data_IF_436156972627
#
_entry.id   IF_436156972627
#
_cell.length_a   1.000
_cell.length_b   1.000
_cell.length_c   1.000
_cell.angle_alpha   90.00
_cell.angle_beta   90.00
_cell.angle_gamma   90.00
#
_symmetry.space_group_name_H-M   'P 1'
#
loop_
_entity.id
_entity.type
_entity.pdbx_description
1 polymer ?
#
# COMPACT_ATOMS: atom_id res chain seq x y z
N UNK A 1 -22.10 39.70 -27.56
CA UNK A 1 -22.89 38.80 -26.46
C UNK A 1 -22.01 37.25 -26.83
N UNK A 2 -21.01 36.80 -25.90
CA UNK A 2 -20.55 35.37 -26.34
C UNK A 2 -21.54 34.50 -25.83
N UNK A 3 -22.05 33.24 -26.18
CA UNK A 3 -22.62 32.13 -25.22
C UNK A 3 -21.96 31.82 -24.41
N UNK A 4 -21.94 31.78 -23.19
CA UNK A 4 -21.78 30.49 -22.39
C UNK A 4 -21.87 29.03 -22.76
N UNK A 5 -21.69 28.29 -23.28
CA UNK A 5 -21.97 27.23 -23.38
C UNK A 5 -21.68 26.42 -21.92
N UNK A 6 -22.70 26.32 -21.43
CA UNK A 6 -22.84 25.30 -20.13
C UNK A 6 -22.52 23.88 -20.41
N UNK A 7 -21.48 23.31 -20.19
CA UNK A 7 -21.46 21.85 -20.27
C UNK A 7 -22.22 20.78 -19.62
N UNK A 8 -23.16 20.03 -19.73
CA UNK A 8 -24.26 18.86 -19.31
C UNK A 8 -22.78 17.81 -18.66
N UNK A 9 -22.32 17.67 -17.73
CA UNK A 9 -21.96 17.01 -17.26
C UNK A 9 -22.59 15.48 -16.65
N UNK A 10 -22.94 13.97 -16.81
CA UNK A 10 -23.69 13.09 -16.44
C UNK A 10 -22.61 11.96 -15.72
N UNK A 11 -21.90 12.16 -15.00
CA UNK A 11 -21.68 10.95 -14.02
C UNK A 11 -22.03 10.10 -13.41
N UNK A 12 -22.40 8.92 -13.62
CA UNK A 12 -23.19 8.11 -12.83
C UNK A 12 -22.10 7.25 -12.00
N UNK A 13 -21.89 7.57 -10.92
CA UNK A 13 -21.27 6.70 -9.79
C UNK A 13 -22.29 5.76 -9.06
N UNK A 14 -21.96 4.29 -9.53
CA UNK A 14 -22.27 2.76 -8.79
C UNK A 14 -21.31 2.15 -7.87
N UNK A 15 -21.44 2.72 -5.96
CA UNK A 15 -20.53 2.32 -5.31
C UNK A 15 -21.36 1.00 -4.44
N UNK A 16 -20.94 -0.09 -4.13
CA UNK A 16 -21.62 -0.96 -3.50
C UNK A 16 -20.54 -1.80 -2.70
N UNK A 17 -20.79 -1.40 -1.18
CA UNK A 17 -20.07 -1.11 -0.22
C UNK A 17 -20.18 -1.73 0.79
N UNK A 18 -19.74 -3.10 0.88
CA UNK A 18 -20.01 -4.07 2.04
C UNK A 18 -19.40 -3.63 3.31
N UNK A 19 -19.68 -3.49 4.46
CA UNK A 19 -19.15 -3.57 5.41
C UNK A 19 -19.24 -4.40 6.81
N UNK A 20 -18.45 -5.20 7.40
CA UNK A 20 -18.59 -5.95 7.96
C UNK A 20 -18.10 -5.63 9.30
N UNK A 21 -19.48 -5.30 10.42
CA UNK A 21 -18.97 -4.95 11.55
C UNK A 21 -18.06 -3.60 12.35
N UNK A 22 -17.94 -2.77 11.78
CA UNK A 22 -16.26 -1.97 11.89
C UNK A 22 -17.29 -0.92 13.54
N UNK A 23 -18.21 -1.01 13.66
CA UNK A 23 -18.40 -0.23 15.15
C UNK A 23 -18.62 -1.07 16.41
N UNK A 24 -18.54 -1.96 16.21
CA UNK A 24 -18.65 -3.06 17.90
C UNK A 24 -17.10 -3.86 18.05
N UNK A 25 -16.35 -3.58 16.90
CA UNK A 25 -14.85 -4.21 16.86
C UNK A 25 -13.64 -3.20 17.42
N UNK A 26 -13.96 -1.74 17.37
CA UNK A 26 -13.33 -0.88 18.03
C UNK A 26 -13.57 -0.79 19.23
N UNK A 27 -14.69 -0.95 19.83
CA UNK A 27 -14.88 -0.79 21.49
C UNK A 27 -14.74 -1.85 21.59
N UNK A 28 -14.81 -3.60 21.32
CA UNK A 28 -14.44 -4.35 21.76
C UNK A 28 -12.49 -4.35 21.87
N UNK A 29 -12.34 -3.47 20.56
CA UNK A 29 -10.53 -3.84 21.27
C UNK A 29 -10.16 -3.00 22.29
N UNK A 30 -10.62 -1.54 22.36
CA UNK A 30 -10.35 -0.58 23.28
C UNK A 30 -11.05 -1.31 24.87
N UNK A 31 -12.31 -1.94 24.89
CA UNK A 31 -12.37 -2.48 26.45
C UNK A 31 -11.29 -4.27 26.30
N UNK A 32 -10.85 -4.56 25.11
CA UNK A 32 -9.79 -5.17 25.62
C UNK A 32 -8.49 -4.78 25.76
N UNK A 33 -7.78 -3.58 25.05
CA UNK A 33 -7.07 -3.23 25.73
C UNK A 33 -6.51 -2.68 27.00
N UNK A 34 -7.49 -2.30 27.74
CA UNK A 34 -8.07 -2.02 28.78
C UNK A 34 -8.25 -2.72 29.92
N UNK A 35 -8.93 -3.77 29.69
CA UNK A 35 -9.16 -4.73 30.92
C UNK A 35 -8.31 -6.20 30.57
N UNK A 36 -7.51 -6.21 32.22
CA UNK A 36 -6.26 -7.58 32.11
C UNK A 36 -7.54 -8.67 32.36
N UNK A 37 -8.09 -8.82 31.47
CA UNK A 37 -8.99 -9.99 31.35
C UNK A 37 -7.75 -11.23 30.66
N UNK A 38 -8.60 -12.48 31.49
CA UNK A 38 -7.45 -13.69 30.70
C UNK A 38 -8.46 -13.97 29.53
N UNK A 39 -8.43 -13.83 28.76
CA UNK A 39 -9.25 -14.39 27.62
C UNK A 39 -8.29 -13.62 26.06
N UNK A 40 -8.34 -14.99 25.69
CA UNK A 40 -7.63 -14.68 24.35
C UNK A 40 -8.69 -14.51 23.38
N UNK A 41 -9.16 -13.30 22.75
CA UNK A 41 -9.84 -13.26 21.63
C UNK A 41 -9.57 -12.83 19.96
N UNK A 42 -10.14 -13.33 19.16
CA UNK A 42 -10.26 -13.37 17.94
C UNK A 42 -11.05 -11.81 17.62
N UNK A 43 -10.25 -11.04 17.04
CA UNK A 43 -11.11 -9.39 16.84
C UNK A 43 -10.74 -9.60 14.91
N UNK A 44 -11.73 -9.49 13.80
CA UNK A 44 -11.78 -9.64 12.74
C UNK A 44 -12.89 -8.94 12.05
N UNK A 45 -12.19 -7.97 11.04
CA UNK A 45 -13.68 -6.73 10.58
C UNK A 45 -12.77 -6.98 9.00
N UNK A 46 -13.55 -6.72 8.04
CA UNK A 46 -12.48 -5.97 6.76
C UNK A 46 -14.33 -5.12 5.62
N UNK A 47 -13.94 -4.63 4.90
CA UNK A 47 -14.62 -3.97 4.10
C UNK A 47 -14.36 -4.43 2.44
N UNK A 48 -15.20 -4.53 1.83
CA UNK A 48 -15.25 -5.15 0.53
C UNK A 48 -15.54 -3.53 -0.50
N UNK A 49 -15.62 -2.66 -1.04
CA UNK A 49 -15.96 -1.91 -2.03
C UNK A 49 -15.48 -2.14 -3.34
N UNK A 50 -16.50 -2.19 -4.22
CA UNK A 50 -16.53 -2.05 -5.46
C UNK A 50 -17.10 -1.10 -6.02
N UNK A 51 -16.31 -0.67 -7.00
CA UNK A 51 -16.69 0.73 -7.56
C UNK A 51 -17.06 0.45 -9.27
N UNK A 52 -17.85 0.72 -10.35
CA UNK A 52 -17.88 1.00 -11.06
C UNK A 52 -17.88 3.08 -11.37
N UNK A 53 -17.72 3.99 -12.72
CA UNK A 53 -17.20 5.01 -12.66
C UNK A 53 -17.32 5.23 -13.93
N UNK A 54 -18.46 5.71 -14.91
CA UNK A 54 -18.45 5.93 -15.85
C UNK A 54 -19.01 7.52 -16.11
N UNK A 55 -18.01 8.08 -17.40
CA UNK A 55 -18.16 9.31 -17.75
C UNK A 55 -18.43 9.84 -19.50
N UNK A 56 -19.02 10.82 -19.86
CA UNK A 56 -19.25 11.06 -20.81
C UNK A 56 -19.27 12.66 -21.29
N UNK A 57 -18.46 12.74 -21.99
CA UNK A 57 -18.28 14.63 -22.13
C UNK A 57 -18.52 15.02 -23.72
N UNK A 58 -18.63 15.91 -23.58
CA UNK A 58 -19.15 16.65 -25.09
C UNK A 58 -18.73 18.16 -25.08
N UNK A 59 -17.42 17.72 -26.18
CA UNK A 59 -17.38 19.32 -26.63
C UNK A 59 -16.33 19.64 -25.23
N UNK A 60 -15.53 18.74 -25.15
CA UNK A 60 -14.45 19.00 -23.47
C UNK A 60 -13.26 19.83 -23.71
N UNK A 61 -12.77 20.13 -22.84
CA UNK A 61 -11.05 20.47 -22.78
C UNK A 61 -9.76 20.07 -22.90
N UNK A 62 -8.72 20.39 -23.35
CA UNK A 62 -7.50 19.17 -23.59
C UNK A 62 -7.27 18.44 -22.55
N UNK A 63 -7.44 17.14 -22.08
CA UNK A 63 -7.14 16.23 -21.19
C UNK A 63 -8.41 15.48 -20.87
N UNK A 64 -9.79 15.94 -21.51
CA UNK A 64 -10.59 15.29 -21.43
C UNK A 64 -10.95 13.97 -21.76
N UNK A 65 -12.07 12.99 -21.63
CA UNK A 65 -12.41 12.13 -22.57
C UNK A 65 -13.61 11.74 -23.10
N UNK A 66 -13.99 11.50 -24.31
CA UNK A 66 -15.19 11.75 -24.75
C UNK A 66 -16.17 10.71 -23.99
N UNK A 67 -15.84 9.57 -23.80
CA UNK A 67 -15.97 8.56 -23.03
C UNK A 67 -15.23 7.59 -22.38
N UNK A 68 -15.56 7.53 -20.70
CA UNK A 68 -14.70 6.77 -20.07
C UNK A 68 -15.50 5.96 -19.00
N UNK A 69 -14.73 4.84 -18.86
CA UNK A 69 -15.34 3.65 -17.77
C UNK A 69 -14.14 3.26 -17.01
N UNK A 70 -14.17 3.65 -15.66
CA UNK A 70 -13.41 2.93 -14.49
C UNK A 70 -13.77 2.10 -13.68
N UNK A 71 -13.35 0.53 -13.80
CA UNK A 71 -13.91 -0.02 -12.38
C UNK A 71 -12.37 -0.19 -11.43
N UNK A 72 -13.03 -0.56 -10.17
CA UNK A 72 -11.92 -1.24 -9.12
C UNK A 72 -12.60 -1.61 -7.44
N UNK A 73 -11.67 -2.37 -7.61
CA UNK A 73 -12.02 -3.11 -6.34
C UNK A 73 -11.11 -3.48 -5.10
N UNK A 74 -11.74 -3.10 -4.67
CA UNK A 74 -10.61 -2.65 -3.14
C UNK A 74 -11.43 -3.82 -2.05
N UNK A 75 -10.40 -4.45 -1.36
CA UNK A 75 -10.43 -5.15 -0.04
C UNK A 75 -9.67 -4.72 1.05
N UNK A 76 -10.35 -4.34 2.06
CA UNK A 76 -9.29 -3.69 3.46
C UNK A 76 -9.96 -4.95 4.49
N UNK A 77 -9.05 -5.65 5.18
CA UNK A 77 -9.62 -7.09 6.27
C UNK A 77 -8.11 -6.75 7.30
N UNK A 78 -9.29 -6.81 8.25
CA UNK A 78 -8.30 -7.54 9.51
C UNK A 78 -8.76 -8.28 10.29
N UNK A 79 -7.53 -8.98 10.68
CA UNK A 79 -7.51 -10.11 11.82
C UNK A 79 -6.57 -10.05 13.21
N UNK A 80 -7.02 -9.97 14.58
CA UNK A 80 -5.85 -9.41 15.49
C UNK A 80 -6.65 -10.50 16.28
N UNK A 81 -5.33 -11.09 17.43
CA UNK A 81 -5.89 -11.70 18.69
C UNK A 81 -4.90 -11.01 19.58
N UNK A 82 -6.06 -10.79 20.31
CA UNK A 82 -5.71 -10.49 21.30
C UNK A 82 -4.89 -11.67 22.93
N UNK A 83 -4.05 -11.21 23.61
CA UNK A 83 -3.60 -12.46 24.26
C UNK A 83 -2.88 -11.49 25.50
N UNK A 84 -2.79 -12.54 26.58
CA UNK A 84 -2.41 -11.72 27.94
C UNK A 84 -1.12 -10.91 27.53
N UNK A 85 -1.24 -9.68 27.69
CA UNK A 85 0.11 -9.01 27.46
C UNK A 85 0.71 -9.36 26.25
N UNK A 86 -0.16 -9.77 25.42
CA UNK A 86 0.64 -9.55 23.62
C UNK A 86 -0.81 -9.67 22.52
N UNK A 87 -0.26 -9.32 21.40
CA UNK A 87 -1.10 -8.49 20.70
C UNK A 87 -0.84 -8.90 19.23
N UNK A 88 -1.18 -9.94 18.49
CA UNK A 88 -0.65 -10.52 17.16
C UNK A 88 -1.80 -9.73 16.51
N UNK A 89 -1.77 -8.46 15.07
CA UNK A 89 -2.67 -8.45 14.51
C UNK A 89 -2.12 -8.35 13.27
N UNK A 90 -2.81 -8.51 12.13
CA UNK A 90 -2.82 -9.15 10.60
C UNK A 90 -3.69 -8.02 9.83
N UNK A 91 -3.33 -7.58 8.52
CA UNK A 91 -3.83 -6.39 8.04
C UNK A 91 -3.64 -7.07 6.71
N UNK A 92 -4.63 -7.15 5.84
CA UNK A 92 -4.64 -7.78 4.28
C UNK A 92 -5.81 -6.73 3.68
N UNK A 93 -4.77 -5.79 2.65
CA UNK A 93 -4.97 -4.50 1.66
C UNK A 93 -5.25 -5.01 0.08
N UNK A 94 -5.86 -5.36 -0.47
CA UNK A 94 -6.06 -5.73 -1.68
C UNK A 94 -7.15 -4.66 -2.31
N UNK A 95 -6.05 -4.23 -3.87
CA UNK A 95 -6.67 -2.99 -4.69
C UNK A 95 -6.47 -3.40 -6.11
N UNK A 96 -7.27 -3.30 -7.03
CA UNK A 96 -6.98 -3.36 -8.37
C UNK A 96 -8.32 -2.63 -9.18
N UNK A 97 -7.33 -2.08 -9.80
CA UNK A 97 -8.40 -0.70 -11.02
C UNK A 97 -8.33 -1.07 -12.61
N UNK A 98 -9.18 -0.06 -12.88
CA UNK A 98 -8.74 -1.06 -14.27
C UNK A 98 -9.39 0.54 -14.77
N UNK A 99 -9.13 1.52 -16.10
CA UNK A 99 -9.70 2.61 -16.46
C UNK A 99 -9.68 2.47 -18.53
N UNK A 100 -10.93 2.75 -18.32
CA UNK A 100 -11.38 2.53 -19.67
C UNK A 100 -11.36 3.80 -20.72
N UNK A 101 -10.66 4.08 -21.79
CA UNK A 101 -11.00 5.03 -22.20
C UNK A 101 -10.97 5.35 -23.86
N UNK A 102 -12.49 6.69 -24.30
CA UNK A 102 -11.87 6.12 -25.51
C UNK A 102 -10.98 6.35 -26.75
N UNK A 103 -10.24 7.43 -26.19
CA UNK A 103 -8.83 7.90 -26.83
C UNK A 103 -8.15 6.78 -27.18
N UNK A 104 -8.34 5.61 -26.23
CA UNK A 104 -7.66 4.06 -26.86
C UNK A 104 -7.87 3.23 -26.95
N UNK A 105 -9.04 3.17 -27.72
CA UNK A 105 -10.23 2.27 -28.58
C UNK A 105 -10.79 1.39 -27.09
N UNK A 106 -11.25 2.23 -25.66
CA UNK A 106 -11.53 1.39 -24.98
C UNK A 106 -9.86 -0.23 -24.34
N UNK A 107 -9.10 0.04 -25.15
CA UNK A 107 -8.12 -0.69 -24.45
C UNK A 107 -7.68 -0.37 -22.27
N UNK A 108 -7.74 -1.82 -21.50
CA UNK A 108 -7.90 -1.62 -20.28
C UNK A 108 -6.36 -1.09 -19.97
N UNK A 109 -6.40 0.07 -19.37
CA UNK A 109 -5.37 0.52 -18.54
C UNK A 109 -5.35 0.48 -16.88
N UNK A 110 -4.51 -0.65 -16.29
CA UNK A 110 -4.48 -0.38 -15.23
C UNK A 110 -3.98 0.84 -14.05
N UNK A 111 -5.27 1.20 -13.53
CA UNK A 111 -4.76 2.70 -12.65
C UNK A 111 -4.39 2.01 -10.90
N UNK A 112 -4.55 1.17 -10.35
CA UNK A 112 -4.20 0.65 -8.72
C UNK A 112 -4.12 -1.09 -9.16
N UNK A 113 -3.01 -1.52 -8.53
CA UNK A 113 -2.96 -2.82 -8.83
C UNK A 113 -2.07 -3.25 -7.03
N UNK A 114 -2.21 -3.52 -6.14
CA UNK A 114 -1.59 -3.83 -5.14
C UNK A 114 -1.89 -4.75 -3.78
N UNK A 115 -1.61 -5.48 -3.58
CA UNK A 115 -1.08 -6.57 -2.51
C UNK A 115 -0.52 -5.90 -0.95
N UNK A 116 -1.30 -5.32 -0.11
CA UNK A 116 -0.11 -5.45 1.30
C UNK A 116 -0.90 -6.11 2.15
N UNK A 117 0.10 -6.86 2.96
CA UNK A 117 -0.14 -7.44 3.83
C UNK A 117 0.72 -7.21 4.98
N UNK A 118 0.63 -6.93 6.04
CA UNK A 118 0.88 -6.73 7.27
C UNK A 118 0.62 -7.85 8.61
N UNK A 119 1.61 -8.03 9.52
CA UNK A 119 1.52 -9.08 10.27
C UNK A 119 2.59 -8.74 11.24
N UNK A 120 1.82 -8.19 12.16
CA UNK A 120 2.46 -7.83 13.49
C UNK A 120 2.60 -8.09 14.61
N UNK A 121 3.64 -8.47 15.39
CA UNK A 121 3.03 -9.62 16.90
C UNK A 121 3.56 -8.51 18.12
N UNK A 122 2.79 -8.31 19.11
CA UNK A 122 3.61 -6.86 19.75
C UNK A 122 3.75 -7.50 21.55
N UNK A 123 4.85 -7.89 22.20
CA UNK A 123 4.86 -8.59 23.67
C UNK A 123 4.89 -7.10 24.39
N UNK A 124 4.13 -6.24 25.36
CA UNK A 124 4.02 -5.65 26.19
C UNK A 124 5.14 -5.75 27.25
N UNK A 125 6.00 -4.63 26.96
CA UNK A 125 7.26 -4.43 28.01
C UNK A 125 6.68 -4.09 29.39
N UNK A 126 6.29 -3.16 29.73
CA UNK A 126 5.79 -2.62 30.84
C UNK A 126 4.01 -2.43 31.20
N UNK A 127 3.81 -1.90 32.14
CA UNK A 127 1.98 -1.43 32.23
C UNK A 127 2.26 -0.38 31.67
N UNK A 128 3.27 0.79 30.67
CA UNK A 128 2.66 1.46 29.74
C UNK A 128 2.34 0.94 28.44
N UNK A 129 2.77 1.93 27.20
CA UNK A 129 2.38 2.08 26.19
C UNK A 129 2.81 1.09 24.92
N UNK A 130 3.82 0.35 25.62
CA UNK A 130 5.43 0.30 24.76
C UNK A 130 5.33 -1.40 24.74
N UNK A 131 5.31 -1.91 23.40
CA UNK A 131 5.28 -3.04 22.97
C UNK A 131 6.96 -3.61 22.03
N UNK A 132 7.46 -4.81 22.46
CA UNK A 132 8.21 -5.36 21.51
C UNK A 132 7.33 -5.75 20.66
N UNK A 133 7.89 -5.41 19.59
CA UNK A 133 6.91 -5.80 18.10
C UNK A 133 7.88 -6.36 17.33
N UNK A 134 7.85 -7.83 16.64
CA UNK A 134 7.69 -8.28 15.40
C UNK A 134 7.01 -7.52 14.55
N UNK A 135 7.58 -7.37 12.95
CA UNK A 135 6.74 -6.77 12.13
C UNK A 135 7.16 -7.52 10.64
N UNK A 136 6.04 -8.22 10.20
CA UNK A 136 6.36 -8.41 8.69
C UNK A 136 5.34 -7.86 7.73
N UNK A 137 6.22 -7.26 6.95
CA UNK A 137 5.40 -6.83 5.59
C UNK A 137 5.59 -7.38 4.22
N UNK A 138 4.20 -7.71 3.45
CA UNK A 138 4.81 -8.39 2.50
C UNK A 138 3.75 -7.50 1.36
N UNK A 139 4.73 -6.56 0.14
CA UNK A 139 4.08 -6.09 -0.62
C UNK A 139 4.05 -6.76 -2.22
N UNK A 140 3.19 -6.39 -3.20
CA UNK A 140 3.42 -7.21 -4.50
C UNK A 140 1.98 -6.63 -5.19
N UNK A 141 1.60 -7.28 -6.79
CA UNK A 141 0.95 -6.40 -7.03
C UNK A 141 0.76 -7.81 -8.25
N UNK A 142 -0.88 -8.23 -8.73
CA UNK A 142 -1.57 -9.29 -9.24
C UNK A 142 -1.57 -9.24 -10.54
N UNK A 143 -1.03 -8.85 -11.75
CA UNK A 143 -1.34 -8.66 -12.95
C UNK A 143 -0.05 -8.22 -13.20
N UNK A 144 0.34 -7.96 -14.73
CA UNK A 144 1.40 -7.33 -15.46
C UNK A 144 1.33 -5.88 -15.45
N UNK A 145 2.24 -4.90 -14.95
CA UNK A 145 2.78 -4.02 -15.70
C UNK A 145 3.00 -3.39 -17.09
N UNK A 146 2.15 -2.15 -17.40
CA UNK A 146 2.57 -1.88 -19.01
C UNK A 146 3.20 -0.69 -19.10
N UNK A 147 3.80 -0.23 -19.54
CA UNK A 147 4.40 1.38 -19.92
C UNK A 147 3.58 1.55 -21.35
N UNK A 148 2.06 2.30 -20.62
CA UNK A 148 1.31 2.62 -21.75
C UNK A 148 1.39 3.95 -22.61
N UNK A 149 2.90 4.65 -22.35
CA UNK A 149 3.53 5.78 -23.53
C UNK A 149 3.89 5.25 -24.68
N UNK A 150 3.97 3.52 -24.55
CA UNK A 150 4.51 2.74 -25.73
C UNK A 150 3.75 2.35 -27.16
N UNK A 151 3.80 2.21 -28.41
CA UNK A 151 2.46 1.68 -29.17
C UNK A 151 2.34 0.60 -29.25
N UNK A 152 3.20 -0.44 -28.54
CA UNK A 152 2.89 -1.84 -28.38
C UNK A 152 3.33 -2.23 -26.85
N UNK A 153 2.78 -1.58 -26.51
CA UNK A 153 3.04 -1.79 -24.64
C UNK A 153 2.78 -3.17 -24.14
N UNK A 154 1.72 -3.91 -25.13
CA UNK A 154 0.97 -5.46 -24.79
C UNK A 154 2.24 -6.06 -25.18
N UNK A 155 3.17 -6.01 -26.01
CA UNK A 155 4.65 -7.03 -26.13
C UNK A 155 5.92 -6.86 -25.48
N UNK A 156 5.44 -6.04 -24.42
CA UNK A 156 6.79 -5.75 -23.53
C UNK A 156 6.10 -5.10 -22.07
N UNK A 157 6.09 -6.07 -21.37
CA UNK A 157 5.36 -5.95 -19.26
C UNK A 157 6.24 -5.16 -19.39
N UNK A 158 6.38 -4.44 -18.30
CA UNK A 158 7.31 -3.87 -16.90
C UNK A 158 7.18 -4.82 -16.27
N UNK A 159 6.39 -5.67 -15.65
CA UNK A 159 6.35 -5.68 -14.20
C UNK A 159 5.09 -7.02 -14.47
N UNK A 160 5.80 -7.97 -13.55
CA UNK A 160 4.53 -9.29 -13.87
C UNK A 160 4.31 -9.26 -11.72
N UNK A 161 3.39 -10.00 -11.78
CA UNK A 161 2.73 -10.76 -10.36
C UNK A 161 4.30 -11.24 -9.79
N UNK A 162 4.63 -10.36 -8.21
CA UNK A 162 5.50 -10.67 -7.73
C UNK A 162 7.13 -9.90 -7.79
N UNK A 163 6.80 -9.01 -9.12
CA UNK A 163 7.79 -8.38 -9.62
C UNK A 163 7.39 -6.83 -9.74
N UNK A 164 7.45 -6.32 -8.38
CA UNK A 164 8.30 -6.43 -7.65
C UNK A 164 7.52 -6.97 -6.44
N UNK A 165 8.20 -7.80 -5.61
CA UNK A 165 7.65 -8.70 -4.30
C UNK A 165 8.62 -7.94 -2.88
N UNK A 166 8.34 -7.44 -2.73
CA UNK A 166 8.84 -6.65 -1.35
C UNK A 166 8.42 -7.74 0.53
N UNK A 167 9.20 -8.19 0.87
CA UNK A 167 9.33 -9.02 1.66
C UNK A 167 10.39 -7.97 2.86
N UNK A 168 9.09 -7.88 4.14
CA UNK A 168 10.12 -6.21 5.08
C UNK A 168 10.03 -7.36 6.24
N UNK A 169 10.95 -7.92 7.10
CA UNK A 169 11.02 -8.29 8.49
C UNK A 169 11.50 -7.12 9.66
N UNK A 170 11.18 -7.00 10.29
CA UNK A 170 11.82 -5.76 11.09
C UNK A 170 10.84 -5.96 12.59
N UNK A 171 12.33 -5.88 13.63
CA UNK A 171 12.00 -6.01 14.90
C UNK A 171 12.16 -4.31 16.13
N UNK A 172 11.56 -4.53 16.64
CA UNK A 172 11.55 -2.82 17.08
C UNK A 172 10.05 -3.10 18.07
N UNK A 173 10.54 -1.51 19.08
CA UNK A 173 9.57 -1.01 19.58
C UNK A 173 8.37 -0.25 19.32
N UNK A 174 7.06 -0.92 19.73
CA UNK A 174 5.79 -0.03 18.84
C UNK A 174 5.33 0.87 20.26
N UNK A 175 4.82 1.89 20.44
CA UNK A 175 4.01 2.67 21.14
C UNK A 175 2.67 2.81 20.28
N UNK A 176 1.34 2.34 21.30
CA UNK A 176 0.21 2.48 20.81
C UNK A 176 -0.79 3.06 22.23
N UNK A 177 -1.67 5.19 21.61
CA UNK A 177 -1.67 4.93 22.67
C UNK A 177 -3.30 4.69 22.12
N UNK A 178 -4.06 3.78 22.98
CA UNK A 178 -5.75 3.50 22.40
C UNK A 178 -5.86 2.73 20.94
N UNK A 179 -6.46 3.11 20.45
CA UNK A 179 -6.80 2.29 18.91
C UNK A 179 -6.73 3.98 17.77
N UNK A 180 -6.28 5.22 18.13
CA UNK A 180 -5.99 6.12 17.35
C UNK A 180 -4.71 6.32 17.01
N UNK A 181 -3.57 5.83 17.66
CA UNK A 181 -2.84 6.15 17.33
C UNK A 181 -1.03 5.03 18.14
N UNK A 182 -0.52 4.58 16.65
CA UNK A 182 0.29 3.74 16.81
C UNK A 182 1.90 3.56 15.85
N UNK A 183 2.98 4.24 16.84
CA UNK A 183 4.03 4.38 15.94
C UNK A 183 5.21 3.19 16.54
N UNK A 184 5.64 2.71 15.52
CA UNK A 184 6.64 1.41 14.98
C UNK A 184 7.91 2.05 14.85
N UNK A 185 8.70 1.72 15.90
CA UNK A 185 10.30 2.12 15.08
C UNK A 185 11.51 0.56 15.30
N UNK A 186 11.78 0.49 14.41
CA UNK A 186 12.50 -0.86 14.15
C UNK A 186 14.11 -0.51 13.91
N UNK A 187 15.36 -0.42 14.56
CA UNK A 187 16.14 -0.45 14.12
C UNK A 187 17.26 -1.73 13.44
N UNK A 188 16.76 -2.24 12.83
CA UNK A 188 16.64 -3.82 12.91
C UNK A 188 15.97 -4.41 12.22
N UNK A 189 15.81 -4.54 10.59
CA UNK A 189 14.98 -4.41 9.15
C UNK A 189 15.45 -4.70 8.48
N UNK A 190 15.44 -5.93 7.93
CA UNK A 190 15.86 -6.59 6.73
C UNK A 190 14.37 -6.59 5.53
N UNK A 191 14.95 -6.08 4.40
CA UNK A 191 14.22 -5.84 3.52
C UNK A 191 14.57 -6.46 2.19
N UNK A 192 13.78 -7.86 1.91
CA UNK A 192 13.94 -8.82 0.72
C UNK A 192 13.19 -8.17 -0.40
N UNK A 193 13.69 -7.70 -1.57
CA UNK A 193 13.18 -7.51 -3.05
C UNK A 193 13.55 -8.76 -4.27
N UNK A 194 12.30 -9.38 -4.07
CA UNK A 194 12.32 -10.08 -5.66
C UNK A 194 11.34 -9.70 -6.61
N UNK A 195 11.63 -10.12 -7.64
CA UNK A 195 11.52 -10.05 -9.43
C UNK A 195 12.00 -10.64 -10.39
N UNK A 196 11.16 -10.79 -11.87
CA UNK A 196 12.11 -11.56 -12.54
C UNK A 196 13.29 -11.07 -12.97
N UNK A 197 14.31 -11.62 -13.54
CA UNK A 197 15.79 -11.02 -14.23
C UNK A 197 15.01 -10.22 -15.77
N UNK A 198 14.13 -10.67 -16.29
CA UNK A 198 13.53 -10.05 -17.46
C UNK A 198 13.49 -8.56 -17.16
N UNK A 199 12.51 -8.47 -16.29
CA UNK A 199 12.57 -7.16 -15.92
C UNK A 199 13.03 -6.29 -14.95
N UNK A 200 14.41 -7.11 -14.77
CA UNK A 200 15.28 -5.87 -13.70
C UNK A 200 16.65 -5.30 -14.67
N UNK A 201 17.05 -6.57 -16.19
CA UNK A 201 17.57 -6.39 -17.37
C UNK A 201 17.45 -5.08 -18.47
N UNK A 202 15.84 -4.82 -17.76
CA UNK A 202 14.91 -4.11 -18.95
C UNK A 202 15.58 -2.64 -18.83
N UNK A 203 16.49 -2.42 -17.57
CA UNK A 203 17.08 -1.04 -17.12
C UNK A 203 18.74 -1.48 -16.91
N UNK A 204 19.86 -0.61 -17.50
CA UNK A 204 21.21 -0.68 -16.88
C UNK A 204 21.02 -0.57 -15.63
N UNK A 205 20.38 0.20 -15.25
CA UNK A 205 20.88 0.70 -13.57
C UNK A 205 19.98 -0.31 -12.78
N UNK A 206 19.11 -1.30 -13.31
CA UNK A 206 18.46 -2.25 -13.03
C UNK A 206 17.26 -1.51 -12.30
N UNK A 207 15.88 -2.17 -11.47
CA UNK A 207 14.45 -1.89 -11.68
C UNK A 207 14.42 -2.48 -9.88
N UNK A 208 13.47 -1.25 -9.25
CA UNK A 208 12.77 -2.02 -7.82
C UNK A 208 13.65 -1.82 -7.28
N UNK A 209 15.04 -1.17 -7.13
CA UNK A 209 15.94 -1.01 -6.30
C UNK A 209 16.52 -2.85 -6.77
N UNK A 210 16.52 -3.65 -7.13
CA UNK A 210 17.42 -4.64 -7.82
C UNK A 210 18.25 -4.14 -8.95
N UNK A 211 19.90 -4.67 -8.67
CA UNK A 211 20.48 -4.24 -9.90
C UNK A 211 20.48 -5.26 -10.74
N UNK A 212 20.36 -4.96 -12.48
CA UNK A 212 20.00 -4.80 -13.79
C UNK A 212 20.90 -6.69 -13.95
N UNK A 213 20.20 -7.66 -14.37
CA UNK A 213 19.94 -8.75 -14.36
C UNK A 213 20.08 -9.40 -13.41
N UNK A 214 19.62 -9.39 -11.77
CA UNK A 214 19.47 -9.85 -10.36
C UNK A 214 18.09 -9.80 -10.54
N UNK A 215 17.91 -11.04 -10.21
CA UNK A 215 16.48 -11.61 -9.73
C UNK A 215 16.16 -11.23 -8.47
N UNK A 216 16.89 -10.69 -6.93
CA UNK A 216 16.90 -10.41 -5.64
C UNK A 216 17.68 -9.70 -5.41
N UNK A 217 16.96 -8.74 -4.41
CA UNK A 217 18.27 -7.53 -3.52
C UNK A 217 18.07 -7.69 -2.05
N UNK A 218 19.04 -7.82 -1.46
CA UNK A 218 18.87 -7.47 -0.05
C UNK A 218 18.97 -6.12 0.33
N UNK A 219 18.50 -5.97 1.33
CA UNK A 219 18.52 -4.08 2.28
C UNK A 219 18.02 -4.44 3.38
N UNK A 220 19.42 -4.12 4.37
CA UNK A 220 19.45 -4.18 5.73
C UNK A 220 19.27 -2.86 6.54
N UNK A 221 18.77 -2.27 7.69
CA UNK A 221 18.59 -1.25 7.64
C UNK A 221 17.24 -0.57 8.78
N UNK A 222 16.91 0.22 8.90
CA UNK A 222 15.70 1.25 10.09
C UNK A 222 14.72 0.96 9.64
N UNK A 223 13.21 0.81 10.22
CA UNK A 223 11.93 0.77 9.41
C UNK A 223 11.31 1.40 10.63
N UNK A 224 10.80 2.36 10.03
CA UNK A 224 9.69 3.30 11.23
C UNK A 224 8.05 3.38 10.42
N UNK A 225 6.99 3.31 11.34
CA UNK A 225 5.46 2.85 10.55
C UNK A 225 4.89 3.73 11.83
N UNK A 226 4.16 4.84 11.18
CA UNK A 226 3.52 5.77 11.85
C UNK A 226 1.97 5.66 11.81
N UNK A 227 0.73 5.41 12.48
CA UNK A 227 -0.68 5.01 11.77
C UNK A 227 -1.45 5.72 12.56
N UNK A 228 -1.73 6.60 12.62
CA UNK A 228 -3.07 7.95 13.12
C UNK A 228 -4.57 7.73 12.65
N UNK A 229 -5.56 7.30 13.36
CA UNK A 229 -6.68 7.57 13.05
C UNK A 229 -7.58 8.09 13.66
N UNK A 230 -8.45 8.92 13.58
CA UNK A 230 -9.54 10.33 14.49
C UNK A 230 -10.55 10.23 13.44
N UNK A 231 -11.50 10.18 14.21
CA UNK A 231 -13.06 10.52 13.66
C UNK A 231 -13.12 11.96 14.16
N UNK A 232 -13.02 12.31 13.07
CA UNK A 232 -13.83 14.26 13.05
C UNK A 232 -14.96 14.01 13.76
N UNK A 233 -15.75 13.65 12.64
CA UNK A 233 -17.19 13.41 13.09
C UNK A 233 -17.82 11.86 13.08
N UNK A 234 -19.30 11.43 13.33
CA UNK A 234 -19.79 10.21 13.36
C UNK A 234 -19.73 9.74 12.37
N UNK A 235 -19.74 10.83 11.15
CA UNK A 235 -20.01 10.11 9.08
C UNK A 235 -18.54 10.02 8.97
N UNK A 236 -17.35 10.22 9.63
CA UNK A 236 -15.79 11.21 8.55
C UNK A 236 -15.09 10.57 10.04
N UNK A 237 -14.09 9.09 9.44
CA UNK A 237 -13.04 8.81 10.00
C UNK A 237 -11.48 9.36 9.12
N UNK A 238 -10.98 9.98 9.66
CA UNK A 238 -9.47 10.41 8.87
C UNK A 238 -8.41 9.27 9.70
N UNK A 239 -7.94 8.56 8.78
CA UNK A 239 -6.84 7.16 8.74
C UNK A 239 -5.41 7.93 7.73
N UNK A 240 -4.63 8.10 8.70
CA UNK A 240 -3.02 8.38 7.58
C UNK A 240 -2.26 7.17 8.55
N UNK A 241 -1.15 6.74 7.70
CA UNK A 241 -0.10 6.04 7.30
C UNK A 241 0.88 6.27 6.88
N UNK A 242 1.97 6.81 7.83
CA UNK A 242 3.57 6.63 6.66
C UNK A 242 4.39 5.61 7.33
N UNK A 243 4.83 4.78 6.22
CA UNK A 243 5.95 4.01 6.08
C UNK A 243 7.25 4.62 5.86
N UNK A 244 8.38 4.33 6.35
CA UNK A 244 10.00 4.77 6.43
C UNK A 244 10.77 3.78 6.66
N UNK A 245 11.57 3.78 5.42
CA UNK A 245 12.62 2.44 5.36
C UNK A 245 13.93 3.35 5.15
N UNK A 246 14.84 2.67 6.08
CA UNK A 246 16.33 3.44 5.69
C UNK A 246 17.29 2.08 5.57
N UNK A 247 18.11 2.11 4.08
CA UNK A 247 18.60 1.38 3.99
C UNK A 247 20.21 1.36 4.49
N UNK A 248 20.80 0.63 5.90
CA UNK A 248 22.17 0.91 6.01
C UNK A 248 23.31 0.41 5.23
N UNK A 249 22.65 -0.63 4.53
CA UNK A 249 23.82 -1.34 3.38
C UNK A 249 23.84 -0.05 1.94
N UNK A 250 23.02 0.99 1.52
CA UNK A 250 23.14 1.88 0.92
C UNK A 250 24.38 2.63 0.44
N UNK A 251 24.84 2.29 -0.74
CA UNK A 251 26.10 3.04 -1.04
C UNK A 251 26.08 3.67 -2.08
N UNK A 252 26.79 4.71 -2.20
CA UNK A 252 26.99 5.53 -3.36
C UNK A 252 27.70 5.02 -4.53
N UNK A 253 27.33 4.62 -5.68
CA UNK A 253 28.05 3.95 -6.78
C UNK A 253 28.89 5.30 -7.25
N UNK A 254 30.06 5.02 -6.83
CA UNK A 254 31.16 5.82 -7.17
C UNK A 254 31.70 5.55 -8.72
N UNK A 255 32.63 6.46 -9.87
CA UNK A 255 33.13 5.93 -10.65
C UNK A 255 34.46 5.75 -10.48
N UNK A 256 35.93 5.61 -11.18
CA UNK A 256 37.05 5.19 -10.93
C UNK A 256 37.56 6.94 -10.60
N UNK A 257 37.07 7.33 -10.81
CA UNK A 257 37.36 9.07 -10.54
C UNK A 257 37.01 9.83 -9.20
N UNK A 258 36.03 8.73 -8.18
CA UNK A 258 35.67 8.70 -6.98
C UNK A 258 34.76 9.69 -6.92
N UNK A 259 33.81 10.26 -8.29
CA UNK A 259 32.53 11.17 -8.48
C UNK A 259 31.37 10.15 -8.16
N UNK A 260 30.56 10.40 -7.34
CA UNK A 260 29.08 10.15 -7.03
C UNK A 260 28.42 10.08 -8.33
N UNK A 261 28.28 9.07 -9.16
CA UNK A 261 27.46 8.97 -10.38
C UNK A 261 25.76 8.39 -10.25
N UNK A 262 25.74 7.43 -8.93
CA UNK A 262 24.33 7.37 -8.47
C UNK A 262 24.24 7.40 -7.00
N UNK A 263 23.46 8.38 -6.59
CA UNK A 263 22.90 8.69 -5.08
C UNK A 263 21.79 7.21 -4.53
N UNK A 264 22.75 6.55 -4.02
CA UNK A 264 21.55 5.49 -3.32
C UNK A 264 20.64 5.73 -2.49
N UNK A 265 19.27 6.50 -3.17
CA UNK A 265 18.09 6.67 -2.09
C UNK A 265 18.17 5.79 -0.49
N UNK A 266 18.52 6.12 0.84
CA UNK A 266 18.43 5.46 1.40
C UNK A 266 16.92 5.05 2.17
N UNK A 267 16.28 6.17 1.45
CA UNK A 267 14.42 6.09 1.41
C UNK A 267 13.97 5.88 0.34
N UNK A 268 13.87 4.07 0.01
CA UNK A 268 12.80 3.82 -0.65
C UNK A 268 11.34 3.81 0.23
N UNK A 269 11.26 5.07 -0.36
CA UNK A 269 9.84 5.22 0.38
C UNK A 269 8.31 4.40 0.09
#
# INVERSE_FOLDING_TARGET
MRKLLLGIFIAITANYSASAQIGKTDDVRKSLETTNTDTTAWVYGGTINIGANEGFLHNWAAGGELASLTVNGLFSGHLDRLMKGAVWTNNLDLSYGLNYMFSNDFTPRKTDDRIDFTSKYGKRLNKGNLYLTGLFNFKSQFTKGFDYSKKNFDSASTSAFLSPGYFTLAIGAEYKKGTNLSLFFSPIAGRLIVAESYYTSMSPTGAFGIDSGKTTQFQFGAYFSGRYTVNINERTTFKTRLDLYSNYLAKDKKDETGKVIKKDDPGNI
#
